data_IF_649805831907
#
_entry.id   IF_649805831907
#
_cell.length_a   1.000
_cell.length_b   1.000
_cell.length_c   1.000
_cell.angle_alpha   90.00
_cell.angle_beta   90.00
_cell.angle_gamma   90.00
#
_symmetry.space_group_name_H-M   'P 1'
#
loop_
_entity.id
_entity.type
_entity.pdbx_description
1 polymer ?
#
# COMPACT_ATOMS: atom_id res chain seq x y z
N UNK A 1 15.78 -14.75 19.39
CA UNK A 1 14.68 -15.37 18.46
C UNK A 1 13.92 -15.97 19.59
N UNK A 2 14.35 -16.48 20.92
CA UNK A 2 13.75 -17.48 21.57
C UNK A 2 12.45 -16.76 22.08
N UNK A 3 12.29 -15.24 22.09
CA UNK A 3 11.53 -14.38 22.70
C UNK A 3 10.10 -14.44 21.51
N UNK A 4 10.69 -14.04 20.13
CA UNK A 4 10.22 -13.93 18.70
C UNK A 4 9.42 -15.21 18.98
N UNK A 5 9.52 -16.98 19.07
CA UNK A 5 9.17 -17.58 18.84
C UNK A 5 8.02 -18.15 19.81
N UNK A 6 8.00 -17.51 21.44
CA UNK A 6 7.20 -17.68 22.33
C UNK A 6 6.22 -16.69 22.27
N UNK A 7 6.21 -15.54 21.73
CA UNK A 7 5.01 -15.08 21.34
C UNK A 7 4.51 -15.32 20.11
N UNK A 8 5.09 -15.93 19.42
CA UNK A 8 4.61 -16.01 17.93
C UNK A 8 3.52 -17.85 18.29
N UNK A 9 4.54 -18.74 19.18
CA UNK A 9 3.73 -19.46 19.35
C UNK A 9 1.89 -19.17 20.70
N UNK A 10 2.26 -18.28 21.44
CA UNK A 10 1.35 -17.36 21.65
C UNK A 10 0.34 -17.07 21.12
N UNK A 11 0.86 -16.13 20.73
CA UNK A 11 -0.69 -15.21 19.55
C UNK A 11 -1.40 -16.35 18.80
N UNK A 12 -0.86 -17.45 17.87
CA UNK A 12 -1.55 -18.52 17.29
C UNK A 12 -2.20 -19.42 18.00
N UNK A 13 -1.93 -19.82 19.21
CA UNK A 13 -2.60 -20.42 20.02
C UNK A 13 -3.94 -19.49 20.81
N UNK A 14 -3.66 -18.44 20.55
CA UNK A 14 -4.66 -17.73 21.61
C UNK A 14 -5.63 -17.54 19.86
N UNK A 15 -6.11 -16.97 18.96
CA UNK A 15 -6.60 -17.27 17.89
C UNK A 15 -7.46 -18.23 17.82
N UNK A 16 -6.45 -19.69 17.79
CA UNK A 16 -6.89 -20.80 17.42
C UNK A 16 -8.07 -21.17 19.00
N UNK A 17 -8.08 -20.30 20.15
CA UNK A 17 -8.88 -21.25 21.34
C UNK A 17 -9.81 -20.02 21.25
N UNK A 18 -9.70 -18.74 20.93
CA UNK A 18 -10.75 -17.38 20.73
C UNK A 18 -11.36 -17.84 19.63
N UNK A 19 -11.29 -18.53 18.36
CA UNK A 19 -12.36 -18.76 17.13
C UNK A 19 -13.17 -20.06 17.41
N UNK A 20 -12.27 -21.33 17.85
CA UNK A 20 -12.67 -22.30 17.93
C UNK A 20 -13.36 -23.15 19.45
N UNK A 21 -12.82 -22.53 20.50
CA UNK A 21 -13.44 -23.17 21.85
C UNK A 21 -14.36 -21.63 22.48
N UNK A 22 -14.20 -20.58 21.19
CA UNK A 22 -14.93 -19.07 22.55
C UNK A 22 -16.23 -19.24 22.25
N UNK A 23 -17.20 -18.36 22.51
CA UNK A 23 -18.68 -18.31 22.75
C UNK A 23 -18.91 -18.00 21.47
N UNK A 24 -19.90 -18.60 20.95
CA UNK A 24 -20.11 -17.90 19.41
C UNK A 24 -20.82 -16.80 19.55
N UNK A 25 -20.42 -15.90 18.61
CA UNK A 25 -21.17 -14.51 18.32
C UNK A 25 -22.42 -14.85 17.35
N UNK A 26 -23.77 -15.14 17.92
CA UNK A 26 -24.53 -15.33 17.08
C UNK A 26 -24.85 -13.90 16.38
N UNK A 27 -25.17 -12.79 16.63
CA UNK A 27 -25.41 -11.45 16.33
C UNK A 27 -24.68 -11.22 14.52
N UNK A 28 -23.30 -11.67 14.91
CA UNK A 28 -22.85 -11.74 13.37
C UNK A 28 -22.68 -12.74 12.02
N UNK A 29 -23.29 -14.21 12.42
CA UNK A 29 -23.93 -14.76 11.40
C UNK A 29 -25.12 -15.49 11.42
N UNK A 30 -25.90 -14.29 11.58
CA UNK A 30 -27.39 -14.29 11.78
C UNK A 30 -27.47 -14.63 10.44
N UNK A 31 -27.37 -14.54 8.78
CA UNK A 31 -27.54 -14.21 7.69
C UNK A 31 -27.12 -15.69 7.06
N UNK A 32 -25.88 -16.99 7.95
CA UNK A 32 -25.15 -17.61 6.86
C UNK A 32 -25.40 -18.98 8.19
N UNK A 33 -26.09 -20.12 7.91
CA UNK A 33 -25.62 -21.00 8.73
C UNK A 33 -24.17 -22.09 8.34
N UNK A 34 -22.92 -21.77 9.54
CA UNK A 34 -22.20 -22.54 9.41
C UNK A 34 -21.91 -23.54 8.15
N UNK A 35 -21.82 -23.89 7.19
CA UNK A 35 -21.54 -25.25 6.60
C UNK A 35 -20.30 -25.77 6.50
N UNK A 36 -20.01 -26.76 5.91
CA UNK A 36 -18.33 -27.12 5.33
C UNK A 36 -18.13 -26.31 4.36
N UNK A 37 -16.89 -26.19 4.32
CA UNK A 37 -16.34 -25.29 2.96
C UNK A 37 -16.31 -26.21 1.66
N UNK A 38 -16.66 -26.21 0.68
CA UNK A 38 -16.83 -26.71 -1.05
C UNK A 38 -15.38 -27.16 -1.29
N UNK A 39 -15.30 -28.30 -1.66
CA UNK A 39 -14.55 -29.46 -2.43
C UNK A 39 -13.39 -28.30 -3.07
N UNK A 40 -13.76 -27.00 -3.54
CA UNK A 40 -12.84 -26.08 -4.49
C UNK A 40 -11.77 -25.46 -3.09
N UNK A 41 -12.10 -25.26 -1.91
CA UNK A 41 -10.99 -24.91 -1.17
C UNK A 41 -10.68 -26.12 -0.10
N UNK A 42 -11.06 -26.98 0.06
CA UNK A 42 -10.55 -28.25 0.92
C UNK A 42 -9.49 -29.17 0.33
N UNK A 43 -9.71 -29.05 -1.29
CA UNK A 43 -8.46 -29.92 -2.01
C UNK A 43 -7.51 -28.96 -1.95
N UNK A 44 -7.31 -27.46 -2.11
CA UNK A 44 -5.84 -27.18 -2.10
C UNK A 44 -5.61 -26.97 -0.59
N UNK A 45 -6.27 -26.87 0.57
CA UNK A 45 -5.99 -27.18 1.40
C UNK A 45 -5.51 -27.86 2.12
N UNK A 46 -6.01 -29.44 2.23
CA UNK A 46 -5.11 -30.72 2.54
C UNK A 46 -4.00 -30.98 1.88
N UNK A 47 -4.17 -30.97 0.63
CA UNK A 47 -2.42 -31.09 -0.63
C UNK A 47 -1.40 -29.88 0.50
N UNK A 48 -1.96 -28.98 0.58
CA UNK A 48 -0.97 -27.96 0.99
C UNK A 48 -0.26 -28.31 2.77
N UNK A 49 -1.27 -29.39 3.29
CA UNK A 49 -0.93 -29.81 4.72
C UNK A 49 0.12 -31.34 4.97
N UNK A 50 -0.59 -31.91 3.51
CA UNK A 50 0.67 -33.04 2.80
C UNK A 50 2.06 -32.62 2.63
N UNK A 51 2.17 -31.39 1.54
CA UNK A 51 3.26 -30.96 1.72
C UNK A 51 3.91 -30.48 3.05
N UNK A 52 3.48 -29.86 3.76
CA UNK A 52 3.94 -29.49 4.84
C UNK A 52 4.53 -30.44 5.88
N UNK A 53 3.96 -31.43 5.70
CA UNK A 53 3.83 -32.78 6.76
C UNK A 53 5.55 -33.19 6.26
N UNK A 54 5.61 -33.78 4.61
CA UNK A 54 6.41 -33.83 4.33
C UNK A 54 8.07 -33.32 3.93
N UNK A 55 7.32 -31.87 3.86
CA UNK A 55 8.49 -30.76 3.56
C UNK A 55 9.84 -30.62 4.57
N UNK A 56 9.54 -30.46 5.75
CA UNK A 56 10.29 -30.32 6.79
C UNK A 56 11.37 -31.60 6.85
N UNK A 57 11.67 -32.56 6.23
CA UNK A 57 12.20 -33.67 6.12
C UNK A 57 13.26 -33.36 4.92
N UNK A 58 12.90 -32.31 3.58
CA UNK A 58 13.88 -32.14 2.73
C UNK A 58 14.99 -30.97 3.72
N UNK A 59 16.08 -31.39 3.57
CA UNK A 59 16.91 -30.31 4.25
C UNK A 59 17.22 -29.12 2.87
N UNK A 60 16.85 -28.44 2.67
CA UNK A 60 16.35 -27.02 1.87
C UNK A 60 17.68 -26.26 2.23
N UNK A 61 18.37 -26.41 3.63
CA UNK A 61 19.39 -25.53 3.62
C UNK A 61 20.88 -26.05 2.52
N UNK A 62 20.87 -27.09 2.83
CA UNK A 62 22.16 -27.50 1.59
C UNK A 62 21.39 -27.70 -0.18
N UNK A 63 20.09 -27.61 -0.34
CA UNK A 63 20.13 -27.33 -1.41
C UNK A 63 19.67 -25.98 -2.26
N UNK A 64 19.14 -25.15 -1.39
CA UNK A 64 18.90 -23.63 -2.11
C UNK A 64 20.13 -22.30 -1.20
N UNK A 65 20.78 -22.46 -1.60
CA UNK A 65 21.92 -21.05 -1.28
C UNK A 65 21.89 -20.34 -2.25
N UNK A 66 21.98 -19.04 -1.74
CA UNK A 66 21.42 -18.20 -3.21
C UNK A 66 23.06 -17.10 -3.81
N UNK A 67 23.94 -18.34 -3.26
CA UNK A 67 25.48 -17.98 -3.73
C UNK A 67 26.30 -18.78 -4.48
N UNK A 68 24.79 -20.48 -4.72
CA UNK A 68 25.44 -21.67 -4.73
C UNK A 68 26.16 -22.46 -3.83
N UNK A 69 26.82 -22.02 -2.91
CA UNK A 69 27.87 -22.72 -1.79
C UNK A 69 27.38 -23.59 -1.18
N UNK A 70 27.41 -24.22 -0.43
CA UNK A 70 26.69 -25.03 0.73
C UNK A 70 26.91 -24.34 2.00
N UNK A 71 25.49 -23.98 2.75
CA UNK A 71 25.58 -23.21 3.83
C UNK A 71 25.70 -23.63 4.60
N UNK A 72 26.76 -23.95 5.47
CA UNK A 72 26.69 -25.12 6.81
C UNK A 72 26.35 -24.56 8.04
N UNK A 73 24.73 -24.37 8.10
CA UNK A 73 24.14 -23.95 9.18
C UNK A 73 24.25 -24.56 10.34
N UNK A 74 25.09 -23.78 11.28
CA UNK A 74 25.37 -24.03 12.36
C UNK A 74 24.36 -24.28 13.39
N UNK A 75 24.09 -25.33 13.74
CA UNK A 75 22.61 -25.23 14.30
C UNK A 75 23.42 -25.43 15.44
N UNK A 76 23.33 -24.36 16.71
CA UNK A 76 23.32 -24.50 17.49
C UNK A 76 21.68 -25.35 18.54
N UNK A 77 21.93 -26.20 18.53
CA UNK A 77 21.02 -27.03 19.66
C UNK A 77 20.67 -26.94 20.51
N UNK A 78 21.70 -25.87 21.66
CA UNK A 78 21.03 -25.49 22.82
C UNK A 78 20.10 -24.29 22.13
N UNK A 79 20.11 -23.31 21.35
CA UNK A 79 19.06 -22.68 20.81
C UNK A 79 17.60 -23.15 20.21
N UNK A 80 18.37 -24.09 19.69
CA UNK A 80 16.74 -24.52 19.35
C UNK A 80 15.87 -25.45 19.69
N UNK A 81 16.70 -26.14 20.92
CA UNK A 81 15.89 -26.84 21.95
C UNK A 81 15.12 -25.94 22.78
N UNK A 82 15.86 -25.07 23.46
CA UNK A 82 15.38 -23.75 24.10
C UNK A 82 13.91 -23.60 23.42
N UNK A 83 14.38 -22.79 22.23
CA UNK A 83 13.05 -22.24 21.64
C UNK A 83 11.79 -22.66 21.66
N UNK A 84 12.13 -24.41 21.30
CA UNK A 84 11.33 -25.55 20.93
C UNK A 84 10.18 -25.24 22.73
N UNK A 85 11.31 -25.50 23.76
CA UNK A 85 10.66 -25.73 25.49
C UNK A 85 9.90 -24.40 25.25
N UNK A 86 10.24 -23.02 25.22
CA UNK A 86 9.42 -22.34 25.56
C UNK A 86 8.26 -21.87 24.51
N UNK A 87 8.24 -22.22 23.21
CA UNK A 87 7.40 -22.18 22.66
C UNK A 87 6.23 -23.04 23.10
N UNK A 88 6.62 -24.64 23.67
CA UNK A 88 6.03 -24.96 24.18
C UNK A 88 5.01 -24.38 25.38
N UNK A 89 5.59 -24.09 26.24
CA UNK A 89 5.83 -23.30 27.14
C UNK A 89 4.33 -22.15 27.20
N UNK A 90 4.69 -21.49 26.42
CA UNK A 90 3.42 -20.45 25.56
C UNK A 90 2.67 -20.50 25.18
N UNK A 91 2.67 -22.02 24.27
CA UNK A 91 1.46 -22.79 23.88
C UNK A 91 0.21 -22.99 25.19
N UNK A 92 1.11 -23.84 25.91
CA UNK A 92 0.42 -24.37 27.56
C UNK A 92 -0.29 -22.91 28.36
N UNK A 93 0.09 -22.20 28.29
CA UNK A 93 0.17 -20.96 29.03
C UNK A 93 -1.26 -20.15 28.31
N UNK A 94 -1.11 -19.66 27.08
CA UNK A 94 -2.34 -19.80 26.18
C UNK A 94 -3.73 -20.21 26.16
N UNK A 95 -3.41 -21.65 26.25
CA UNK A 95 -4.47 -22.55 26.24
C UNK A 95 -5.32 -22.43 27.62
N UNK A 96 -4.39 -22.25 28.79
CA UNK A 96 -4.80 -22.05 30.40
C UNK A 96 -5.61 -20.73 30.24
N UNK A 97 -5.12 -19.41 29.62
CA UNK A 97 -5.65 -17.96 29.40
C UNK A 97 -6.65 -18.24 28.97
N UNK A 98 -7.02 -18.65 27.76
CA UNK A 98 -7.74 -18.38 26.52
C UNK A 98 -9.18 -20.09 26.31
N UNK A 99 -8.59 -21.11 27.05
CA UNK A 99 -9.77 -22.03 26.68
C UNK A 99 -11.13 -21.82 27.60
N UNK A 100 -11.07 -20.71 28.52
CA UNK A 100 -11.83 -20.25 29.46
C UNK A 100 -13.06 -19.32 29.10
N UNK A 101 -14.27 -19.76 28.20
CA UNK A 101 -14.85 -18.44 27.47
C UNK A 101 -15.25 -16.81 28.05
N UNK A 102 -14.70 -16.55 29.42
CA UNK A 102 -15.02 -15.56 29.78
C UNK A 102 -13.49 -14.80 30.46
N UNK A 103 -12.99 -15.48 29.96
CA UNK A 103 -11.48 -14.88 29.61
C UNK A 103 -10.77 -13.69 30.52
N UNK A 104 -10.88 -14.21 32.55
CA UNK A 104 -10.78 -13.25 33.24
C UNK A 104 -9.24 -12.57 33.46
N UNK A 105 -8.05 -13.61 33.34
CA UNK A 105 -6.78 -13.32 33.23
C UNK A 105 -6.30 -12.27 32.31
N UNK A 106 -6.74 -12.79 30.64
CA UNK A 106 -6.43 -11.59 29.74
C UNK A 106 -7.14 -10.21 30.49
N UNK A 107 -8.42 -10.30 30.15
CA UNK A 107 -8.61 -9.33 30.86
C UNK A 107 -8.53 -7.89 31.92
N UNK A 108 -8.03 -8.87 32.75
CA UNK A 108 -7.19 -8.43 34.31
C UNK A 108 -5.76 -7.66 33.83
N UNK A 109 -4.95 -8.70 32.78
CA UNK A 109 -3.58 -7.99 32.02
C UNK A 109 -4.11 -6.91 31.48
N UNK A 110 -4.85 -6.87 30.35
CA UNK A 110 -5.21 -5.28 29.50
C UNK A 110 -5.89 -4.51 30.68
N UNK A 111 -6.24 -4.33 31.80
CA UNK A 111 -6.40 -3.43 32.72
C UNK A 111 -5.57 -2.71 33.26
N UNK A 112 -4.39 -3.82 33.57
CA UNK A 112 -3.34 -3.49 34.25
C UNK A 112 -2.52 -2.59 33.25
N UNK A 113 -2.06 -3.21 32.44
CA UNK A 113 -1.62 -2.56 31.13
C UNK A 113 -2.39 -1.91 29.89
N UNK A 114 -3.20 -0.71 30.63
CA UNK A 114 -3.83 -0.15 29.33
C UNK A 114 -3.22 0.39 28.42
N UNK A 115 -2.42 1.13 28.98
CA UNK A 115 -1.41 1.55 28.03
C UNK A 115 -0.66 1.18 26.85
N UNK A 116 -0.30 0.22 27.07
CA UNK A 116 0.73 -1.05 26.17
C UNK A 116 -0.51 -1.34 25.07
N UNK A 117 -1.56 -2.16 25.77
CA UNK A 117 -3.11 -2.89 25.44
C UNK A 117 -3.34 -1.63 24.04
N UNK A 118 -3.60 -0.75 24.79
CA UNK A 118 -3.93 0.33 23.98
C UNK A 118 -3.16 0.60 22.96
N UNK A 119 -1.73 0.44 22.62
CA UNK A 119 -1.05 0.71 21.94
C UNK A 119 -1.25 -0.29 21.00
N UNK A 120 -0.70 -1.18 21.28
CA UNK A 120 -0.90 -2.60 20.56
C UNK A 120 -1.96 -2.90 19.71
N UNK A 121 -3.48 -2.17 20.45
CA UNK A 121 -4.69 -2.08 19.64
C UNK A 121 -4.51 -0.99 18.63
N UNK A 122 -4.23 -0.27 18.61
CA UNK A 122 -3.76 0.57 17.56
C UNK A 122 -2.86 0.31 16.60
N UNK A 123 -1.85 -0.59 16.59
CA UNK A 123 -1.09 -0.95 16.09
C UNK A 123 0.08 -0.01 16.03
N UNK A 124 0.10 -0.16 17.59
CA UNK A 124 1.67 1.20 17.60
C UNK A 124 1.08 2.41 17.08
N UNK A 125 0.10 2.98 16.83
CA UNK A 125 -0.10 4.28 16.06
C UNK A 125 0.64 4.21 14.46
N UNK A 126 1.80 3.55 14.05
CA UNK A 126 2.32 3.52 12.86
C UNK A 126 1.31 3.44 11.75
N UNK A 127 0.18 3.43 11.52
CA UNK A 127 -1.09 3.64 10.12
C UNK A 127 -1.46 4.97 10.63
N UNK A 128 -1.99 5.79 11.57
CA UNK A 128 -1.68 6.81 12.04
C UNK A 128 -0.83 7.62 11.82
N UNK A 129 0.10 7.25 11.81
CA UNK A 129 1.67 8.23 11.52
C UNK A 129 1.46 8.44 10.07
N UNK A 130 1.56 7.43 9.44
CA UNK A 130 1.69 6.93 7.97
C UNK A 130 -0.14 8.16 7.18
N UNK A 131 -1.10 8.00 7.67
CA UNK A 131 -1.92 8.63 7.24
C UNK A 131 -1.77 9.68 7.61
N UNK A 132 -1.50 10.37 8.44
CA UNK A 132 -0.95 11.75 9.16
C UNK A 132 0.42 12.26 8.13
N UNK A 133 1.50 11.70 7.94
CA UNK A 133 2.29 11.88 7.00
C UNK A 133 1.94 12.41 5.19
N UNK A 134 1.12 11.30 4.76
CA UNK A 134 0.69 10.76 3.71
C UNK A 134 -0.64 11.91 3.49
N UNK A 135 -1.76 12.37 4.15
CA UNK A 135 -2.64 12.65 3.78
C UNK A 135 -2.51 15.00 4.19
N UNK A 136 -1.86 14.95 5.51
CA UNK A 136 -1.74 16.14 6.19
C UNK A 136 -0.49 16.77 5.35
N UNK A 137 0.74 16.19 5.29
CA UNK A 137 2.00 16.83 4.94
C UNK A 137 2.31 16.53 3.50
N UNK A 138 2.17 15.38 2.96
CA UNK A 138 2.42 15.83 1.67
C UNK A 138 0.74 16.23 0.62
N UNK A 139 0.07 15.44 0.89
CA UNK A 139 -1.19 15.98 0.01
C UNK A 139 -1.74 17.08 0.23
N UNK A 140 -1.91 17.86 1.75
CA UNK A 140 -1.80 19.20 2.38
C UNK A 140 -0.79 20.09 1.87
N UNK A 141 0.28 20.00 2.58
CA UNK A 141 1.32 20.82 2.44
C UNK A 141 2.09 20.71 0.88
N UNK A 142 1.77 19.75 0.04
CA UNK A 142 3.50 19.53 -1.04
C UNK A 142 1.98 19.76 -2.23
N UNK A 143 1.15 18.62 -2.21
CA UNK A 143 0.63 18.56 -3.68
C UNK A 143 -0.63 19.61 -3.79
N UNK A 144 -0.63 20.44 -2.98
CA UNK A 144 -1.80 21.39 -2.86
C UNK A 144 -1.06 22.43 -3.79
N UNK A 145 -0.23 23.11 -3.35
CA UNK A 145 0.57 24.40 -3.69
C UNK A 145 1.01 23.85 -5.24
N UNK A 146 1.58 23.22 -5.46
CA UNK A 146 1.84 22.60 -6.75
C UNK A 146 0.71 22.50 -7.80
N UNK A 147 -0.57 21.81 -7.00
CA UNK A 147 -1.35 21.60 -8.16
C UNK A 147 -1.88 23.12 -8.78
N UNK A 148 -2.02 24.19 -7.20
CA UNK A 148 -2.69 25.80 -7.67
C UNK A 148 -0.98 26.05 -8.41
N UNK A 149 -0.19 25.88 -8.44
CA UNK A 149 0.63 26.88 -9.74
C UNK A 149 0.56 26.00 -10.77
N UNK A 150 0.71 24.71 -11.52
CA UNK A 150 0.09 23.92 -12.25
C UNK A 150 -0.83 25.23 -12.76
N UNK A 151 -2.20 24.90 -12.14
CA UNK A 151 -3.45 25.39 -12.96
C UNK A 151 -3.52 26.90 -12.93
N UNK A 152 -3.30 27.56 -12.62
CA UNK A 152 -2.56 29.06 -12.35
C UNK A 152 -1.62 29.61 -13.18
N UNK A 153 -0.52 29.40 -13.11
CA UNK A 153 0.52 29.80 -13.84
C UNK A 153 1.35 29.14 -15.06
N UNK A 154 0.75 28.21 -15.12
CA UNK A 154 1.64 27.14 -16.37
C UNK A 154 0.08 27.24 -17.28
N UNK A 155 -1.17 26.74 -16.46
CA UNK A 155 -2.14 26.98 -17.95
C UNK A 155 -2.63 28.27 -17.96
N UNK A 156 -2.57 29.42 -17.03
CA UNK A 156 -2.37 30.60 -17.41
C UNK A 156 -1.38 31.31 -18.32
N UNK A 157 -0.46 30.72 -18.53
CA UNK A 157 0.71 31.25 -19.47
C UNK A 157 0.40 30.75 -20.72
N UNK A 158 -0.10 29.27 -20.86
CA UNK A 158 -0.88 28.44 -22.17
C UNK A 158 -1.84 29.57 -22.80
N UNK A 159 -2.91 29.68 -22.13
CA UNK A 159 -3.56 30.44 -22.41
C UNK A 159 -3.68 32.18 -22.42
N UNK A 160 -2.80 32.61 -21.69
CA UNK A 160 -2.38 34.07 -22.33
C UNK A 160 -1.17 33.82 -23.84
N UNK A 161 -0.45 33.01 -23.97
CA UNK A 161 -0.55 32.94 -25.62
C UNK A 161 -1.09 32.41 -26.75
N UNK A 162 -2.38 31.50 -25.92
CA UNK A 162 -3.72 31.26 -27.07
C UNK A 162 -4.09 32.63 -27.61
N UNK A 163 -4.30 33.87 -26.39
CA UNK A 163 -4.91 34.65 -26.29
C UNK A 163 -4.02 35.86 -27.22
N UNK A 164 -3.51 35.76 -27.04
CA UNK A 164 -1.93 36.42 -28.13
C UNK A 164 -2.36 36.31 -29.29
N UNK A 165 -2.09 34.62 -29.34
CA UNK A 165 -2.23 33.86 -31.00
C UNK A 165 -3.61 34.53 -31.84
N UNK A 166 -4.63 34.45 -31.15
CA UNK A 166 -5.88 34.55 -31.70
C UNK A 166 -6.09 36.18 -31.97
N UNK A 167 -5.50 37.26 -30.99
CA UNK A 167 -5.83 38.61 -30.80
C UNK A 167 -4.72 39.24 -31.91
N UNK A 168 -3.85 38.46 -32.52
CA UNK A 168 -2.68 38.33 -33.96
C UNK A 168 -3.90 38.17 -34.86
N UNK A 169 -4.35 37.14 -34.88
CA UNK A 169 -5.26 36.90 -36.02
C UNK A 169 -6.34 37.39 -36.52
N UNK A 170 -6.74 38.30 -35.51
CA UNK A 170 -7.80 38.93 -35.91
C UNK A 170 -7.58 40.25 -36.25
N UNK A 171 -6.44 40.74 -35.80
CA UNK A 171 -5.90 42.16 -36.17
C UNK A 171 -5.47 41.66 -38.17
N UNK A 172 -4.62 41.12 -38.40
CA UNK A 172 -4.26 40.29 -39.54
C UNK A 172 -5.65 39.95 -40.09
N UNK A 173 -6.53 39.17 -39.49
CA UNK A 173 -7.91 38.84 -40.03
C UNK A 173 -8.37 40.21 -41.31
N UNK A 174 -8.39 41.09 -40.64
CA UNK A 174 -8.81 42.93 -40.97
C UNK A 174 -8.19 43.06 -42.29
N UNK A 175 -6.74 42.52 -42.44
CA UNK A 175 -6.50 43.10 -43.82
C UNK A 175 -6.81 42.55 -44.77
N UNK A 176 -7.61 41.27 -44.54
CA UNK A 176 -8.38 40.53 -45.87
C UNK A 176 -9.77 40.82 -45.97
N UNK A 177 -10.46 41.98 -46.75
CA UNK A 177 -11.37 42.95 -46.92
C UNK A 177 -12.28 42.16 -47.80
N UNK A 178 -11.86 41.07 -49.39
CA UNK A 178 -12.51 40.72 -50.31
C UNK A 178 -12.65 41.19 -51.11
N UNK A 179 -12.19 42.67 -51.15
CA UNK A 179 -12.42 43.90 -52.30
C UNK A 179 -10.73 43.63 -52.79
N UNK A 180 -11.44 42.91 -54.43
CA UNK A 180 -10.15 42.93 -55.36
C UNK A 180 -9.19 44.17 -55.31
N UNK A 181 -9.84 45.63 -55.46
CA UNK A 181 -8.97 46.77 -55.68
C UNK A 181 -7.92 47.20 -54.93
N UNK A 182 -8.01 46.70 -53.45
CA UNK A 182 -7.48 46.71 -52.24
C UNK A 182 -6.21 45.68 -52.02
N UNK A 183 -6.28 44.67 -52.83
CA UNK A 183 -5.15 43.57 -53.27
C UNK A 183 -4.09 44.33 -54.28
N UNK A 184 -4.78 44.64 -55.21
CA UNK A 184 -4.04 44.88 -56.65
C UNK A 184 -3.23 46.53 -56.01
N UNK A 185 -3.51 47.30 -55.53
CA UNK A 185 -3.20 48.19 -54.67
C UNK A 185 -1.99 47.80 -53.48
N UNK A 186 -2.32 46.86 -53.07
CA UNK A 186 -0.70 46.08 -52.35
C UNK A 186 0.04 45.91 -53.04
N UNK A 187 -0.46 44.69 -54.17
CA UNK A 187 0.53 43.98 -54.74
C UNK A 187 1.25 45.21 -55.53
N UNK A 188 1.01 46.17 -56.22
CA UNK A 188 1.91 47.01 -57.35
C UNK A 188 2.26 48.27 -56.27
N UNK A 189 2.59 48.46 -55.19
CA UNK A 189 3.03 48.97 -54.32
C UNK A 189 3.93 48.34 -53.45
N UNK A 190 4.03 46.94 -53.36
CA UNK A 190 5.34 46.05 -52.95
C UNK A 190 5.78 45.32 -54.02
N UNK A 191 5.44 45.36 -55.36
CA UNK A 191 6.39 45.38 -56.00
C UNK A 191 7.35 46.68 -56.57
N UNK A 192 6.92 47.57 -56.57
CA UNK A 192 7.72 48.90 -56.37
C UNK A 192 8.80 49.21 -55.33
N UNK A 193 8.44 48.71 -54.20
CA UNK A 193 9.14 48.50 -53.32
C UNK A 193 10.63 47.93 -52.90
N UNK A 194 10.01 46.72 -53.73
CA UNK A 194 11.11 45.71 -54.10
C UNK A 194 12.21 46.13 -55.13
N UNK A 195 11.67 46.40 -56.21
CA UNK A 195 12.34 47.12 -57.14
C UNK A 195 12.85 48.02 -56.68
N UNK A 196 12.75 49.38 -55.74
CA UNK A 196 13.73 50.27 -54.96
C UNK A 196 14.97 50.14 -54.21
N UNK A 197 13.93 48.76 -53.50
CA UNK A 197 15.06 47.89 -52.50
C UNK A 197 16.23 47.08 -53.08
N UNK A 198 15.87 47.03 -54.33
CA UNK A 198 16.98 46.06 -55.24
C UNK A 198 17.77 46.77 -56.23
N UNK A 199 17.83 47.82 -56.45
CA UNK A 199 18.52 49.16 -57.36
C UNK A 199 19.14 50.00 -56.14
N UNK A 200 18.98 49.95 -54.70
CA UNK A 200 19.66 50.42 -53.66
C UNK A 200 20.63 49.48 -53.16
#
# INVERSE_FOLDING_TARGET
MTAIAAMTAFYMFRLYHTIFWGKENKEAHAAHTPHESPLSMTLPLVFLAGITCVAGFIPFGEFVSANGEVYHIHLDTTIAVASVIIALISIGLATRMYMPSSQPVADLLGKRFAGLHKAAYHRFYIDEIYQFVTHRIIFGCISVPIAWFDRHVVDGFFNFLAWGTHSTSYGIRKLQSGHVQQYAWVFLCGALALILLLLL
#
